data_IF_551910238101
#
_entry.id   IF_551910238101
#
_cell.length_a   1.000
_cell.length_b   1.000
_cell.length_c   1.000
_cell.angle_alpha   90.00
_cell.angle_beta   90.00
_cell.angle_gamma   90.00
#
_symmetry.space_group_name_H-M   'P 1'
#
loop_
_entity.id
_entity.type
_entity.pdbx_description
1 polymer ?
#
# COMPACT_ATOMS: atom_id res chain seq x y z
N UNK A 1 -10.08 -4.19 -18.91
CA UNK A 1 -8.46 -4.45 -18.96
C UNK A 1 -7.94 -4.80 -17.99
N UNK A 2 -7.21 -6.06 -17.00
CA UNK A 2 -6.74 -5.54 -15.50
C UNK A 2 -5.36 -4.81 -15.88
N UNK A 3 -5.68 -3.88 -15.18
CA UNK A 3 -4.45 -3.01 -15.46
C UNK A 3 -3.53 -3.69 -13.36
N UNK A 4 -2.06 -3.08 -14.00
CA UNK A 4 -1.35 -3.05 -12.46
C UNK A 4 -0.84 -1.64 -11.76
N UNK A 5 -0.90 -0.90 -11.01
CA UNK A 5 -1.02 0.03 -10.04
C UNK A 5 0.38 -0.59 -9.41
N UNK A 6 1.38 0.63 -9.44
CA UNK A 6 2.53 0.66 -8.43
C UNK A 6 2.38 1.80 -7.55
N UNK A 7 2.19 1.14 -6.41
CA UNK A 7 2.77 2.06 -5.22
C UNK A 7 4.07 1.90 -4.77
N UNK A 8 4.74 3.25 -4.87
CA UNK A 8 6.16 3.39 -4.80
C UNK A 8 6.17 4.18 -3.39
N UNK A 9 6.83 3.32 -2.71
CA UNK A 9 6.78 4.25 -0.92
C UNK A 9 8.54 4.40 -0.94
N UNK A 10 8.24 5.59 -0.84
CA UNK A 10 9.76 6.57 -0.42
C UNK A 10 10.00 6.75 0.78
N UNK A 11 11.23 6.95 1.20
CA UNK A 11 11.98 6.87 3.08
C UNK A 11 13.22 7.27 2.96
N UNK A 12 12.90 7.84 3.91
CA UNK A 12 14.20 9.04 4.68
C UNK A 12 14.80 8.49 5.47
N UNK A 13 16.20 8.34 5.51
CA UNK A 13 17.15 8.10 7.30
C UNK A 13 16.71 9.27 8.13
N UNK A 14 16.40 9.10 9.16
CA UNK A 14 15.65 10.06 10.16
C UNK A 14 14.14 10.48 10.33
N UNK A 15 13.64 10.18 9.21
CA UNK A 15 12.25 10.18 9.44
C UNK A 15 11.43 8.90 9.48
N UNK A 16 10.58 8.95 10.83
CA UNK A 16 9.72 8.03 10.85
C UNK A 16 8.57 7.98 9.69
N UNK A 17 8.33 8.96 9.22
CA UNK A 17 7.05 8.65 7.95
C UNK A 17 7.55 8.43 6.96
N UNK A 18 7.31 7.11 6.25
CA UNK A 18 6.97 7.29 4.87
C UNK A 18 6.25 8.17 3.76
N UNK A 19 6.27 8.50 2.81
CA UNK A 19 6.03 8.98 1.64
C UNK A 19 5.09 8.42 0.58
N UNK A 20 4.46 8.48 -0.28
CA UNK A 20 4.05 7.35 -1.51
C UNK A 20 3.35 7.96 -2.86
N UNK A 21 3.91 7.49 -3.96
CA UNK A 21 3.44 7.78 -5.16
C UNK A 21 2.46 6.68 -5.87
N UNK A 22 1.35 7.10 -6.54
CA UNK A 22 0.85 6.08 -7.65
C UNK A 22 1.35 5.96 -9.22
N UNK A 23 1.81 5.49 -9.10
CA UNK A 23 2.54 5.20 -11.16
C UNK A 23 3.07 6.43 -11.11
N UNK A 24 4.21 7.26 -10.26
CA UNK A 24 5.13 7.59 -10.31
C UNK A 24 4.47 9.56 -10.28
N UNK A 25 2.85 9.83 -9.85
CA UNK A 25 2.38 10.36 -9.39
C UNK A 25 2.23 10.50 -7.76
N UNK A 26 3.30 11.36 -7.07
CA UNK A 26 3.44 11.55 -5.80
C UNK A 26 1.46 11.95 -4.99
N UNK A 27 1.66 10.97 -4.00
CA UNK A 27 0.33 11.37 -3.40
C UNK A 27 0.29 11.65 -1.38
N UNK A 28 -0.47 12.46 -1.24
CA UNK A 28 -0.66 12.44 0.50
C UNK A 28 -1.04 11.77 1.19
N UNK A 29 -1.30 11.56 2.19
CA UNK A 29 -1.84 11.06 3.39
C UNK A 29 -3.59 11.22 3.24
N UNK A 30 -4.63 9.81 2.73
CA UNK A 30 -5.39 10.14 2.68
C UNK A 30 -5.71 9.97 1.18
N UNK A 31 -5.18 10.25 0.44
CA UNK A 31 -5.39 9.59 -0.92
C UNK A 31 -5.54 8.83 -1.38
N UNK A 32 -6.29 8.33 -2.37
CA UNK A 32 -7.28 7.23 -3.04
C UNK A 32 -6.92 7.07 -4.65
N UNK A 33 -6.68 6.05 -4.85
CA UNK A 33 -6.74 5.52 -6.32
C UNK A 33 -7.46 4.88 -6.18
N UNK A 34 -8.38 4.42 -7.98
CA UNK A 34 -9.60 3.69 -8.13
C UNK A 34 -8.85 2.61 -8.94
N UNK A 35 -9.53 1.17 -8.43
CA UNK A 35 -9.25 -0.31 -9.18
C UNK A 35 -10.66 -1.05 -9.59
N UNK A 36 -9.97 -2.17 -10.26
CA UNK A 36 -10.72 -2.77 -10.55
C UNK A 36 -10.85 -4.15 -10.15
N UNK A 37 -12.20 -4.90 -9.89
CA UNK A 37 -11.48 -6.58 -9.04
C UNK A 37 -11.02 -7.05 -10.29
N UNK A 38 -9.61 -7.90 -9.93
CA UNK A 38 -8.71 -8.40 -10.71
C UNK A 38 -7.40 -7.78 -10.82
N UNK A 39 -7.46 -6.88 -10.61
CA UNK A 39 -6.31 -5.34 -11.17
C UNK A 39 -5.04 -5.90 -9.96
N UNK A 40 -3.97 -5.63 -10.32
CA UNK A 40 -2.75 -5.45 -9.61
C UNK A 40 -2.17 -4.45 -8.54
N UNK A 41 -1.78 -4.76 -7.43
CA UNK A 41 -0.78 -3.67 -7.22
C UNK A 41 0.21 -4.29 -6.74
N UNK A 42 1.11 -3.09 -7.24
CA UNK A 42 2.73 -3.55 -6.83
C UNK A 42 3.55 -2.87 -5.98
N UNK A 43 3.96 -3.25 -4.77
CA UNK A 43 5.03 -2.24 -4.19
C UNK A 43 6.69 -1.85 -4.39
N UNK A 44 7.04 -0.98 -4.65
CA UNK A 44 8.61 -0.58 -4.93
C UNK A 44 8.65 0.19 -3.39
N UNK A 45 9.94 -0.13 -2.99
CA UNK A 45 10.36 1.18 -2.06
C UNK A 45 11.73 1.62 -2.40
N UNK A 46 11.72 2.64 -2.44
CA UNK A 46 12.76 4.15 -2.61
C UNK A 46 13.50 4.51 -1.42
N UNK A 47 14.50 3.90 -0.72
CA UNK A 47 15.00 4.78 0.24
C UNK A 47 16.61 4.84 0.66
N UNK A 48 17.06 5.02 1.58
CA UNK A 48 18.48 4.30 2.28
C UNK A 48 18.50 2.43 2.17
N UNK A 49 19.11 1.94 1.75
CA UNK A 49 19.25 0.56 2.17
C UNK A 49 18.20 -0.50 1.92
N UNK A 50 18.24 -1.51 2.11
CA UNK A 50 17.46 -2.63 1.73
C UNK A 50 16.34 -2.85 2.93
N UNK A 51 15.37 -3.16 2.76
CA UNK A 51 13.88 -4.02 3.43
C UNK A 51 14.24 -5.26 3.70
N UNK A 52 14.08 -5.13 5.62
CA UNK A 52 14.45 -6.10 6.21
C UNK A 52 13.18 -7.00 6.57
N UNK A 53 12.18 -6.19 7.20
CA UNK A 53 10.98 -7.11 7.30
C UNK A 53 9.68 -5.57 6.89
N UNK A 54 8.70 -6.37 6.43
CA UNK A 54 7.63 -5.06 5.82
C UNK A 54 6.47 -5.85 6.22
N UNK A 55 5.89 -5.27 7.16
CA UNK A 55 3.82 -5.93 6.82
C UNK A 55 2.96 -4.72 6.51
N UNK A 56 2.37 -4.96 5.37
CA UNK A 56 1.03 -3.98 5.01
C UNK A 56 -0.15 -4.72 6.11
N UNK A 57 -0.84 -3.48 6.10
CA UNK A 57 -2.12 -3.98 7.41
C UNK A 57 -3.49 -3.06 6.57
N UNK A 58 -4.37 -3.93 5.78
CA UNK A 58 -5.21 -3.00 5.33
C UNK A 58 -6.65 -2.74 6.41
N UNK A 59 -7.73 -2.08 6.29
CA UNK A 59 -8.92 -2.75 6.97
C UNK A 59 -10.17 -1.87 5.74
N UNK A 60 -11.24 -1.72 6.49
CA UNK A 60 -12.36 -1.07 6.02
C UNK A 60 -12.56 0.30 6.27
N UNK A 61 -12.82 1.64 5.07
CA UNK A 61 -12.96 2.52 5.33
C UNK A 61 -14.96 3.17 5.46
N UNK A 62 -15.28 1.99 4.98
CA UNK A 62 -16.99 2.21 4.85
C UNK A 62 -17.52 0.72 5.20
N UNK A 63 -19.06 1.02 6.06
CA UNK A 63 -19.68 -0.22 6.01
C UNK A 63 -20.02 -0.21 4.74
N UNK A 64 -20.78 -1.74 4.66
CA UNK A 64 -21.12 -2.76 3.15
C UNK A 64 -20.01 -3.05 2.50
N UNK A 65 -18.53 -2.22 2.98
CA UNK A 65 -17.55 -3.53 1.83
C UNK A 65 -17.73 -5.30 1.91
N UNK A 66 -17.24 -5.47 0.73
CA UNK A 66 -16.83 -6.92 0.79
C UNK A 66 -15.61 -7.50 1.52
N UNK A 67 -15.64 -7.64 3.10
CA UNK A 67 -14.79 -8.29 3.69
C UNK A 67 -13.90 -6.65 4.43
N UNK A 68 -12.56 -7.48 5.06
CA UNK A 68 -11.16 -6.39 5.94
C UNK A 68 -10.06 -6.00 4.57
N UNK A 69 -9.95 -6.51 3.63
CA UNK A 69 -9.28 -6.00 2.67
C UNK A 69 -9.65 -6.07 1.05
N UNK A 70 -9.11 -5.12 0.51
CA UNK A 70 -9.49 -4.86 -0.96
C UNK A 70 -8.43 -6.49 -1.59
N UNK A 71 -7.52 -6.99 -1.00
CA UNK A 71 -6.41 -7.85 -1.64
C UNK A 71 -6.83 -8.95 -1.42
N UNK A 72 -6.99 -10.34 -2.15
CA UNK A 72 -7.16 -11.83 -2.03
C UNK A 72 -6.28 -11.80 -0.83
N UNK A 73 -4.75 -11.36 -0.56
CA UNK A 73 -3.85 -12.12 -0.02
C UNK A 73 -4.49 -11.74 1.75
N UNK A 74 -5.65 -11.05 1.96
CA UNK A 74 -5.54 -10.37 2.91
C UNK A 74 -5.37 -9.55 4.01
N UNK A 75 -5.89 -8.85 5.07
CA UNK A 75 -5.91 -7.97 5.48
C UNK A 75 -4.51 -7.75 6.18
N UNK A 76 -3.67 -8.49 6.52
CA UNK A 76 -1.99 -8.45 7.22
C UNK A 76 -1.23 -9.26 6.09
N UNK A 77 -0.48 -8.57 5.46
CA UNK A 77 0.46 -9.24 4.17
C UNK A 77 1.96 -8.61 4.90
N UNK A 78 2.61 -10.03 5.04
CA UNK A 78 4.07 -9.62 4.82
C UNK A 78 4.55 -9.48 3.36
N UNK A 79 4.81 -8.12 3.40
CA UNK A 79 5.83 -7.61 1.88
C UNK A 79 7.24 -7.75 1.62
N UNK A 80 7.18 -8.47 0.92
CA UNK A 80 8.48 -8.77 0.26
C UNK A 80 9.22 -7.32 -0.58
N UNK A 81 10.26 -6.91 -0.92
CA UNK A 81 10.74 -5.63 -2.08
C UNK A 81 10.26 -6.51 -3.36
N UNK A 82 9.42 -5.60 -3.71
CA UNK A 82 8.39 -5.74 -5.27
C UNK A 82 7.17 -6.37 -4.64
N UNK A 83 6.54 -7.27 -4.05
CA UNK A 83 5.44 -7.61 -3.51
C UNK A 83 4.52 -7.12 -4.65
N UNK A 84 3.57 -7.98 -5.32
CA UNK A 84 2.52 -7.78 -5.82
C UNK A 84 1.63 -8.41 -5.10
N UNK A 85 0.53 -7.67 -4.94
CA UNK A 85 -1.08 -8.04 -4.28
C UNK A 85 -2.04 -7.72 -5.47
N UNK A 86 -3.16 -8.94 -5.16
CA UNK A 86 -4.13 -8.96 -6.11
C UNK A 86 -5.39 -8.38 -5.55
N UNK A 87 -6.36 -7.36 -6.44
CA UNK A 87 -7.47 -6.93 -6.05
C UNK A 87 -8.49 -7.72 -5.98
N UNK A 88 -9.32 -8.13 -5.02
CA UNK A 88 -10.07 -9.28 -4.62
C UNK A 88 -11.34 -9.00 -5.70
N UNK A 89 -12.31 -9.89 -5.45
CA UNK A 89 -13.78 -9.56 -6.28
C UNK A 89 -15.04 -8.28 -5.22
N UNK A 90 -14.23 -8.37 -4.11
CA UNK A 90 -15.33 -7.61 -3.07
C UNK A 90 -15.31 -5.94 -3.78
N UNK A 91 -16.24 -5.20 -3.92
CA UNK A 91 -16.21 -3.69 -4.22
C UNK A 91 -16.29 -2.98 -2.67
N UNK A 92 -15.78 -2.21 -2.95
CA UNK A 92 -16.18 -0.93 -1.66
C UNK A 92 -14.64 0.30 -1.58
N UNK A 93 -14.62 0.60 -0.30
CA UNK A 93 -13.37 1.46 -0.22
C UNK A 93 -12.72 0.68 1.22
N UNK A 94 -10.99 0.63 1.19
CA UNK A 94 -10.37 0.43 1.88
C UNK A 94 -9.19 1.17 2.24
N UNK A 95 -8.73 1.39 3.38
CA UNK A 95 -7.56 1.49 3.57
C UNK A 95 -6.03 0.82 3.96
N UNK A 96 -4.77 1.54 3.76
CA UNK A 96 -4.22 0.48 4.54
C UNK A 96 -2.45 1.04 4.85
N UNK A 97 -1.84 0.42 5.98
CA UNK A 97 -0.78 0.88 6.35
C UNK A 97 0.38 0.13 5.71
N UNK A 98 1.68 0.72 6.23
CA UNK A 98 2.72 0.12 5.95
C UNK A 98 3.35 0.23 7.06
N UNK A 99 4.34 -0.87 7.89
CA UNK A 99 5.00 -1.12 8.65
C UNK A 99 6.30 -1.61 8.38
N UNK A 100 7.31 -0.96 8.18
CA UNK A 100 8.51 -1.49 7.58
C UNK A 100 9.77 -1.19 8.40
N UNK A 101 10.95 -2.09 8.39
CA UNK A 101 12.30 -1.65 8.66
C UNK A 101 13.03 -1.67 7.76
N UNK A 102 14.11 -0.81 7.88
CA UNK A 102 15.42 -0.95 6.43
C UNK A 102 16.44 -1.07 6.84
N UNK A 103 17.82 -1.76 6.76
CA UNK A 103 18.66 -1.53 6.50
C UNK A 103 19.78 -0.48 6.15
N UNK A 104 20.39 0.86 7.06
CA UNK A 104 20.19 1.90 6.75
C UNK A 104 21.95 2.14 5.93
N UNK A 105 22.34 2.68 4.89
CA UNK A 105 23.86 2.36 4.70
C UNK A 105 24.91 2.55 5.24
N UNK A 106 24.65 2.93 6.94
CA UNK A 106 25.63 3.52 7.86
C UNK A 106 25.92 1.97 8.60
N UNK A 107 24.81 0.90 8.09
CA UNK A 107 24.76 -0.25 9.36
C UNK A 107 24.18 -0.07 10.82
N UNK A 108 23.16 0.61 10.27
CA UNK A 108 21.71 1.00 11.36
C UNK A 108 20.53 0.03 10.37
N UNK A 109 19.55 -0.01 11.84
CA UNK A 109 17.97 -0.46 11.27
C UNK A 109 17.47 0.94 11.87
N UNK A 110 16.49 1.35 10.91
CA UNK A 110 15.16 2.30 11.15
C UNK A 110 14.07 1.41 10.95
N UNK A 111 12.89 2.22 11.84
CA UNK A 111 11.57 1.69 11.60
C UNK A 111 10.84 2.82 10.94
N UNK A 112 9.83 2.45 9.96
CA UNK A 112 8.97 3.33 9.11
C UNK A 112 7.78 3.04 9.07
N UNK A 113 6.93 3.96 8.62
CA UNK A 113 5.51 3.89 8.56
C UNK A 113 4.96 4.75 7.26
N UNK A 114 4.18 4.01 6.81
CA UNK A 114 3.68 4.84 5.88
C UNK A 114 1.68 5.25 6.46
N UNK A 115 1.04 5.74 6.68
CA UNK A 115 -0.27 5.97 7.53
C UNK A 115 -1.34 5.26 6.94
N UNK A 116 -1.53 6.06 5.73
CA UNK A 116 -2.90 5.81 5.29
C UNK A 116 -2.80 6.28 3.71
N UNK A 117 -2.44 5.23 2.53
CA UNK A 117 -3.11 4.96 1.43
C UNK A 117 -4.16 4.73 1.29
N UNK A 118 -5.49 4.90 0.09
CA UNK A 118 -6.77 4.15 0.26
C UNK A 118 -6.87 4.01 -1.33
N UNK A 119 -7.74 2.81 -1.64
CA UNK A 119 -7.94 2.37 -3.10
C UNK A 119 -9.47 1.82 -2.41
N UNK A 120 -10.21 2.45 -3.75
CA UNK A 120 -11.63 1.96 -3.98
C UNK A 120 -11.93 1.08 -5.18
N UNK A 121 -12.40 -0.13 -5.04
CA UNK A 121 -12.68 -1.10 -5.85
C UNK A 121 -14.33 -1.04 -6.39
N UNK A 122 -14.02 -1.03 -7.88
CA UNK A 122 -15.26 -1.20 -8.11
C UNK A 122 -15.41 0.13 -9.53
N UNK A 123 -16.99 0.41 -9.50
CA UNK A 123 -17.36 2.22 -9.85
C UNK A 123 -18.00 2.42 -8.71
N UNK A 124 -17.53 3.94 -8.35
CA UNK A 124 -17.82 4.88 -7.87
C UNK A 124 -19.34 4.58 -8.03
N UNK A 125 -19.99 4.65 -7.37
CA UNK A 125 -21.16 4.76 -7.21
C UNK A 125 -21.53 6.22 -6.43
N UNK A 126 -21.67 7.24 -6.99
CA UNK A 126 -21.71 8.90 -6.60
C UNK A 126 -23.00 8.23 -6.82
N UNK A 127 -24.27 8.40 -5.38
CA UNK A 127 -24.91 9.21 -5.40
C UNK A 127 -24.88 10.62 -5.54
#
# INVERSE_FOLDING_TARGET
>A
MLQTHQITVTYVQGQTLATWSLDGVPCQDGDSFQAQPGDKVTFQFEGPGDIAECVMISGQMQNGCAGSSPFTEGNRVNLKANSTLHIGKGQGAWGFTVSFSAHNGDGTTAFYYLPDPEVFVGSRSCE
#
